data_IF_133928594728
#
_entry.id   IF_133928594728
#
_cell.length_a   1.000
_cell.length_b   1.000
_cell.length_c   1.000
_cell.angle_alpha   90.00
_cell.angle_beta   90.00
_cell.angle_gamma   90.00
#
_symmetry.space_group_name_H-M   'P 1'
#
loop_
_entity.id
_entity.type
_entity.pdbx_description
1 polymer ?
#
# COMPACT_ATOMS: atom_id res chain seq x y z
N UNK A 1 28.62 38.39 2.25
CA UNK A 1 28.19 37.49 2.64
C UNK A 1 28.12 37.56 4.06
N UNK A 2 26.89 37.60 5.11
CA UNK A 2 26.67 37.69 6.19
C UNK A 2 26.94 35.92 6.88
N UNK A 3 28.20 36.49 7.43
CA UNK A 3 28.35 34.63 7.88
C UNK A 3 28.01 34.36 9.30
N UNK A 4 26.58 33.81 9.37
CA UNK A 4 25.86 32.76 10.41
C UNK A 4 26.51 31.97 11.11
N UNK A 5 27.97 33.03 11.85
CA UNK A 5 29.14 31.97 12.44
C UNK A 5 28.41 31.18 13.70
N UNK A 6 29.22 30.22 14.25
CA UNK A 6 28.69 29.11 15.16
C UNK A 6 28.81 29.61 16.14
N UNK A 7 27.94 29.76 17.20
CA UNK A 7 27.26 30.47 18.65
C UNK A 7 27.49 28.61 18.94
N UNK A 8 27.98 28.77 20.23
CA UNK A 8 28.47 27.62 20.83
C UNK A 8 27.19 27.46 22.09
N UNK A 9 26.72 28.58 22.59
CA UNK A 9 25.85 28.60 23.67
C UNK A 9 24.60 29.64 23.60
N UNK A 10 23.42 28.73 23.32
CA UNK A 10 22.55 30.22 23.43
C UNK A 10 21.58 30.21 22.43
N UNK A 11 20.07 29.65 22.57
CA UNK A 11 18.69 30.19 22.10
C UNK A 11 19.22 31.32 21.29
N UNK A 12 19.54 30.70 20.04
CA UNK A 12 19.03 31.45 18.91
C UNK A 12 18.22 31.33 18.14
N UNK A 13 17.13 32.18 18.64
CA UNK A 13 16.32 32.25 17.62
C UNK A 13 16.51 33.33 16.33
N UNK A 14 16.42 32.76 15.04
CA UNK A 14 16.82 33.54 14.22
C UNK A 14 15.17 33.85 13.56
N UNK A 15 14.98 35.30 13.38
CA UNK A 15 13.92 36.19 13.70
C UNK A 15 14.12 36.53 11.67
N UNK A 16 13.10 35.59 11.24
CA UNK A 16 13.15 36.18 9.59
C UNK A 16 12.17 36.73 9.16
N UNK A 17 12.13 38.19 8.69
CA UNK A 17 11.21 39.13 8.41
C UNK A 17 10.85 38.92 7.30
N UNK A 18 10.88 38.75 6.25
CA UNK A 18 10.74 38.56 5.25
C UNK A 18 10.34 37.25 4.07
N UNK A 19 11.76 36.62 4.10
CA UNK A 19 12.14 35.69 3.90
C UNK A 19 13.66 34.83 3.91
N UNK A 20 14.15 33.77 3.74
CA UNK A 20 14.75 33.17 3.91
C UNK A 20 15.53 32.27 2.21
N UNK A 21 16.69 32.51 1.21
CA UNK A 21 16.57 31.92 0.19
C UNK A 21 17.51 30.95 0.83
N UNK A 22 17.61 29.27 0.28
CA UNK A 22 18.16 28.63 0.40
C UNK A 22 19.28 28.00 -1.06
N UNK A 23 19.95 28.36 -1.63
CA UNK A 23 20.89 28.04 -2.60
C UNK A 23 21.20 29.42 -3.18
N UNK A 24 22.13 28.98 -3.79
CA UNK A 24 22.77 30.56 -5.19
C UNK A 24 22.01 30.44 -6.45
N UNK A 25 21.28 29.70 -7.17
CA UNK A 25 20.45 29.52 -8.12
C UNK A 25 21.44 28.44 -9.02
N UNK A 26 22.26 27.82 -8.31
CA UNK A 26 23.38 27.00 -9.68
C UNK A 26 22.69 25.77 -9.39
N UNK A 27 22.85 24.86 -10.37
CA UNK A 27 22.54 22.97 -10.42
C UNK A 27 22.88 22.52 -9.06
N UNK A 28 22.59 22.74 -8.25
CA UNK A 28 22.93 22.03 -6.74
C UNK A 28 21.84 21.57 -5.84
N UNK A 29 21.75 20.73 -4.94
CA UNK A 29 20.44 20.11 -4.25
C UNK A 29 20.55 21.45 -3.15
N UNK A 30 19.67 21.71 -2.81
CA UNK A 30 19.27 22.84 -1.90
C UNK A 30 18.67 22.38 -0.83
N UNK A 31 19.33 22.56 0.67
CA UNK A 31 18.01 21.86 1.83
C UNK A 31 18.51 22.68 3.27
N UNK A 32 17.50 22.23 3.76
CA UNK A 32 17.26 22.33 5.15
C UNK A 32 17.39 21.17 5.93
N UNK A 33 18.41 21.09 6.95
CA UNK A 33 18.61 19.79 7.70
C UNK A 33 18.12 20.07 8.75
N UNK A 34 17.33 19.43 9.47
CA UNK A 34 17.32 19.32 10.82
C UNK A 34 18.10 18.26 11.46
N UNK A 35 18.96 18.16 12.29
CA UNK A 35 19.82 17.99 13.08
C UNK A 35 19.90 16.99 14.40
N UNK A 36 19.14 15.74 14.49
CA UNK A 36 18.59 15.28 15.83
C UNK A 36 19.61 14.19 16.10
N UNK A 37 19.44 14.06 17.46
CA UNK A 37 20.92 13.63 18.02
C UNK A 37 20.74 12.08 17.44
N UNK A 38 19.46 11.39 17.13
CA UNK A 38 19.70 10.03 16.55
C UNK A 38 19.45 9.96 14.97
N UNK A 39 18.33 10.74 14.77
CA UNK A 39 18.12 10.58 13.37
C UNK A 39 18.00 11.99 12.96
N UNK A 40 18.35 12.52 11.36
CA UNK A 40 18.32 14.11 10.63
C UNK A 40 17.24 13.76 9.86
N UNK A 41 16.34 14.66 9.79
CA UNK A 41 15.17 15.23 8.46
C UNK A 41 15.31 15.90 7.77
N UNK A 42 15.55 16.38 6.68
CA UNK A 42 15.72 17.50 5.91
C UNK A 42 14.39 17.79 4.80
N UNK A 43 14.07 18.88 4.28
CA UNK A 43 13.51 19.40 3.66
C UNK A 43 14.40 20.19 2.39
N UNK A 44 13.95 19.93 1.16
CA UNK A 44 14.78 20.93 0.04
C UNK A 44 14.53 20.36 -1.13
N UNK A 45 15.09 20.73 -1.97
CA UNK A 45 14.98 20.25 -3.49
C UNK A 45 16.18 19.53 -4.05
N UNK A 46 15.68 18.68 -4.64
CA UNK A 46 16.68 17.65 -5.32
C UNK A 46 17.19 17.82 -6.87
N UNK A 47 17.88 18.57 -7.24
CA UNK A 47 18.13 18.71 -8.37
C UNK A 47 18.35 17.88 -9.77
N UNK A 48 18.86 16.93 -9.48
CA UNK A 48 18.29 15.35 -10.36
C UNK A 48 17.30 15.37 -11.00
N UNK A 49 16.12 15.73 -9.86
CA UNK A 49 14.93 15.72 -9.79
C UNK A 49 13.88 17.30 -10.28
N UNK A 50 14.72 17.97 -9.79
CA UNK A 50 13.47 19.06 -9.59
C UNK A 50 12.28 19.17 -8.78
N UNK A 51 12.31 18.32 -7.31
CA UNK A 51 11.37 18.13 -7.03
C UNK A 51 12.04 18.99 -5.71
N UNK A 52 10.83 19.18 -4.58
CA UNK A 52 11.18 19.60 -3.51
C UNK A 52 10.49 18.11 -3.00
N UNK A 53 11.49 17.93 -1.66
CA UNK A 53 11.72 16.47 -1.00
C UNK A 53 11.91 16.92 0.19
N UNK A 54 10.88 15.97 0.81
CA UNK A 54 11.25 15.56 2.62
C UNK A 54 11.58 14.17 3.03
N UNK A 55 12.74 14.13 3.58
CA UNK A 55 13.88 12.91 3.78
C UNK A 55 14.05 12.49 4.90
N UNK A 56 14.40 11.62 5.36
CA UNK A 56 14.95 11.16 6.00
C UNK A 56 16.66 11.15 6.11
N UNK A 57 17.58 11.69 7.19
CA UNK A 57 18.91 11.89 6.67
C UNK A 57 19.36 12.87 5.58
N UNK A 58 21.16 12.80 5.23
CA UNK A 58 21.08 14.74 5.22
C UNK A 58 21.29 14.37 3.62
N UNK A 59 21.03 13.65 2.69
CA UNK A 59 21.00 12.94 1.60
C UNK A 59 20.35 12.71 0.26
N UNK A 60 19.48 13.89 -0.59
CA UNK A 60 18.57 13.86 -1.73
C UNK A 60 18.36 12.17 -2.47
N UNK A 61 17.37 11.85 -2.52
CA UNK A 61 16.98 10.88 -3.04
C UNK A 61 17.39 9.30 -2.49
N UNK A 62 17.82 9.40 -0.72
CA UNK A 62 17.72 8.22 -0.29
C UNK A 62 16.76 8.50 1.14
N UNK A 63 15.78 7.51 1.05
CA UNK A 63 14.68 7.32 2.07
C UNK A 63 13.77 8.71 2.09
N UNK A 64 13.35 9.08 0.92
CA UNK A 64 12.22 9.79 0.83
C UNK A 64 11.03 9.68 0.92
N UNK A 65 10.31 10.23 2.41
CA UNK A 65 9.18 10.42 2.37
C UNK A 65 8.19 10.81 1.37
N UNK A 66 8.23 11.87 1.21
CA UNK A 66 7.30 12.96 0.48
C UNK A 66 7.52 13.93 -0.55
N UNK A 67 7.92 14.09 -1.67
CA UNK A 67 7.73 14.27 -3.05
C UNK A 67 6.47 15.48 -3.01
N UNK A 68 7.53 16.37 -4.23
CA UNK A 68 6.58 17.44 -4.56
C UNK A 68 6.51 17.82 -6.44
N UNK A 69 6.19 17.31 -7.41
CA UNK A 69 7.01 17.61 -8.24
C UNK A 69 6.44 18.90 -8.83
N UNK A 70 6.89 19.55 -10.54
CA UNK A 70 7.22 21.03 -10.50
C UNK A 70 5.26 21.18 -11.21
N UNK A 71 4.82 19.81 -11.55
CA UNK A 71 3.46 20.02 -11.58
C UNK A 71 2.69 20.26 -10.43
N UNK A 72 2.73 19.79 -9.07
CA UNK A 72 2.49 20.22 -7.40
C UNK A 72 2.16 18.70 -7.24
N UNK A 73 2.29 17.73 -8.32
CA UNK A 73 1.81 16.60 -7.26
C UNK A 73 2.82 15.80 -6.91
N UNK A 74 1.68 15.71 -5.51
CA UNK A 74 2.24 15.22 -3.82
C UNK A 74 2.65 13.36 -4.38
N UNK A 75 3.80 12.76 -3.73
CA UNK A 75 3.95 11.65 -3.72
C UNK A 75 4.67 11.04 -2.33
N UNK A 76 4.10 9.62 -2.15
CA UNK A 76 4.96 9.40 -0.74
C UNK A 76 5.20 8.24 -1.04
N UNK A 77 6.60 7.51 -1.47
CA UNK A 77 6.86 6.81 -1.70
C UNK A 77 7.12 5.43 -1.15
N UNK A 78 7.25 5.72 0.55
CA UNK A 78 7.03 4.82 1.50
C UNK A 78 5.53 4.66 2.10
N UNK A 79 4.87 5.39 1.15
CA UNK A 79 3.11 4.40 1.50
C UNK A 79 2.74 3.01 1.28
N UNK A 80 2.58 2.02 1.75
CA UNK A 80 2.14 0.88 2.08
C UNK A 80 1.08 0.59 0.92
N UNK A 81 1.14 -0.15 -0.26
CA UNK A 81 0.35 -0.46 -1.02
C UNK A 81 0.67 -1.84 -1.91
N UNK A 82 -0.12 -2.46 -2.12
CA UNK A 82 -0.53 -3.48 -3.34
C UNK A 82 -1.76 -4.06 -3.82
N UNK A 83 -1.29 -4.57 -4.97
CA UNK A 83 -2.06 -4.65 -5.94
C UNK A 83 -1.96 -6.32 -6.72
N UNK A 84 -2.18 -7.41 -5.47
CA UNK A 84 -2.19 -8.57 -6.47
C UNK A 84 -3.76 -9.20 -7.05
N UNK A 85 -2.78 -10.38 -8.12
CA UNK A 85 -4.42 -10.78 -8.65
C UNK A 85 -3.79 -12.25 -9.27
N UNK A 86 -5.28 -12.91 -9.24
CA UNK A 86 -5.01 -14.56 -9.87
C UNK A 86 -4.99 -14.11 -11.45
N UNK A 87 -3.90 -14.70 -11.78
CA UNK A 87 -3.34 -14.72 -13.46
C UNK A 87 -4.46 -16.03 -14.18
N UNK A 88 -4.28 -17.09 -13.13
CA UNK A 88 -5.52 -18.02 -13.93
C UNK A 88 -6.29 -18.95 -13.06
N UNK A 89 -7.16 -19.77 -13.69
CA UNK A 89 -7.76 -20.39 -12.86
C UNK A 89 -7.50 -21.22 -11.70
N UNK A 90 -8.33 -20.44 -10.36
CA UNK A 90 -7.81 -21.79 -9.57
C UNK A 90 -8.63 -22.72 -9.04
N UNK A 91 -8.83 -23.56 -8.91
CA UNK A 91 -9.72 -24.81 -8.91
C UNK A 91 -10.24 -24.74 -6.63
N UNK A 92 -11.14 -25.13 -6.35
CA UNK A 92 -12.16 -24.91 -4.84
C UNK A 92 -12.97 -25.71 -5.06
N UNK A 93 -12.69 -26.76 -4.30
CA UNK A 93 -13.53 -28.10 -3.73
C UNK A 93 -15.10 -27.13 -3.05
N UNK A 94 -15.72 -27.97 -3.71
CA UNK A 94 -16.99 -27.99 -2.24
C UNK A 94 -17.27 -27.91 -1.05
N UNK A 95 -17.73 -26.74 -0.76
CA UNK A 95 -18.11 -26.41 0.42
C UNK A 95 -16.58 -26.62 1.96
N UNK A 96 -15.18 -26.38 0.79
CA UNK A 96 -14.13 -26.37 1.50
C UNK A 96 -13.59 -24.56 1.38
N UNK A 97 -13.02 -24.50 2.90
CA UNK A 97 -12.66 -23.16 2.79
C UNK A 97 -11.21 -23.60 2.21
N UNK A 98 -10.67 -22.42 1.10
CA UNK A 98 -9.42 -22.93 -0.04
C UNK A 98 -9.05 -21.42 -0.04
N UNK A 99 -7.82 -21.01 0.61
CA UNK A 99 -7.25 -19.63 -0.11
C UNK A 99 -6.89 -19.60 -1.21
N UNK A 100 -7.18 -18.15 -1.46
CA UNK A 100 -6.94 -17.82 -3.10
C UNK A 100 -5.32 -17.45 -3.15
N UNK A 101 -4.72 -18.00 -4.18
CA UNK A 101 -3.67 -18.23 -4.69
C UNK A 101 -3.02 -17.09 -5.48
N UNK A 102 -3.36 -15.98 -5.17
CA UNK A 102 -2.69 -14.75 -5.85
C UNK A 102 -1.70 -14.27 -6.55
N UNK A 103 -0.89 -15.34 -7.56
CA UNK A 103 -0.09 -15.61 -8.17
C UNK A 103 1.10 -14.23 -9.32
N UNK A 104 0.04 -12.90 -9.13
CA UNK A 104 0.71 -11.85 -10.37
C UNK A 104 0.43 -10.62 -8.73
N UNK A 105 1.46 -9.62 -9.55
CA UNK A 105 1.47 -8.57 -8.50
C UNK A 105 1.63 -7.55 -9.56
N UNK A 106 0.18 -6.68 -9.91
CA UNK A 106 0.83 -5.46 -10.26
C UNK A 106 1.87 -4.48 -9.77
N UNK A 107 1.57 -4.48 -8.37
CA UNK A 107 2.51 -3.42 -7.51
C UNK A 107 2.44 -3.97 -6.36
N UNK A 108 3.88 -3.91 -5.50
CA UNK A 108 4.39 -4.20 -4.50
C UNK A 108 4.88 -3.39 -3.65
N UNK A 109 4.55 -2.05 -3.22
CA UNK A 109 5.45 -0.61 -2.95
C UNK A 109 6.53 -1.43 -2.02
N UNK A 110 6.69 -2.05 -0.98
CA UNK A 110 7.28 -1.89 0.04
C UNK A 110 7.73 -3.82 0.10
N UNK A 111 7.22 -4.66 -0.71
CA UNK A 111 7.50 -6.05 -0.74
C UNK A 111 7.07 -6.93 0.39
N UNK A 112 5.73 -6.44 0.65
CA UNK A 112 4.67 -6.59 1.52
C UNK A 112 3.96 -8.03 1.54
N UNK A 113 3.81 -8.49 -0.40
CA UNK A 113 2.68 -9.39 -0.47
C UNK A 113 3.74 -10.69 -0.82
N UNK A 114 3.89 -11.53 0.11
CA UNK A 114 4.45 -12.56 -0.46
C UNK A 114 3.37 -14.55 -0.22
N UNK A 115 3.87 -15.30 -0.31
CA UNK A 115 3.41 -16.23 0.02
C UNK A 115 1.39 -16.26 0.18
N UNK A 116 1.19 -15.61 -1.53
CA UNK A 116 -0.60 -15.33 -1.46
C UNK A 116 -0.80 -14.54 0.28
N UNK A 117 -0.55 -14.08 0.57
CA UNK A 117 -0.38 -12.91 1.74
C UNK A 117 0.11 -11.72 1.72
N UNK A 118 -0.61 -11.05 2.16
CA UNK A 118 -0.09 -9.63 2.30
C UNK A 118 0.90 -9.43 4.09
N UNK A 119 1.75 -8.83 4.50
CA UNK A 119 2.16 -8.95 5.97
C UNK A 119 2.42 -7.25 5.89
N UNK A 120 2.04 -6.98 7.20
CA UNK A 120 1.89 -5.10 7.27
C UNK A 120 3.21 -5.06 7.71
N UNK A 121 4.26 -3.71 6.95
CA UNK A 121 5.63 -3.74 7.54
C UNK A 121 5.54 -2.76 8.93
N UNK A 122 4.42 -1.97 8.66
CA UNK A 122 4.63 -0.93 9.95
C UNK A 122 2.83 -1.15 10.45
N UNK A 123 2.81 -0.81 11.60
CA UNK A 123 1.04 -0.63 12.18
C UNK A 123 0.40 0.60 11.67
N UNK A 124 -0.91 0.47 11.62
CA UNK A 124 -1.38 1.23 10.93
C UNK A 124 -2.94 0.96 11.03
N UNK A 125 -3.54 1.93 10.17
CA UNK A 125 -5.48 1.71 9.55
C UNK A 125 -4.92 1.36 8.01
N UNK A 126 -5.39 -0.13 7.51
CA UNK A 126 -5.34 -0.46 6.32
C UNK A 126 -6.89 -0.39 5.34
N UNK A 127 -7.08 0.23 4.01
CA UNK A 127 -8.16 -0.19 2.96
C UNK A 127 -7.51 -1.67 2.55
N UNK A 128 -8.59 -2.43 2.65
CA UNK A 128 -8.37 -3.65 2.06
C UNK A 128 -9.83 -4.19 1.18
N UNK A 129 -9.53 -4.47 -0.28
CA UNK A 129 -10.64 -4.44 -0.98
C UNK A 129 -9.95 -6.22 -2.02
N UNK A 130 -11.09 -6.64 -1.98
CA UNK A 130 -10.84 -8.33 -2.35
C UNK A 130 -12.25 -8.22 -3.57
N UNK A 131 -12.33 -9.15 -4.57
CA UNK A 131 -12.97 -9.31 -5.68
C UNK A 131 -12.48 -10.78 -5.99
N UNK A 132 -13.89 -11.66 -5.88
CA UNK A 132 -13.52 -13.09 -6.32
C UNK A 132 -14.90 -13.04 -7.30
N UNK A 133 -14.14 -13.73 -8.39
CA UNK A 133 -15.30 -14.38 -9.49
C UNK A 133 -15.51 -15.80 -9.68
N UNK A 134 -17.06 -16.47 -9.74
CA UNK A 134 -16.80 -17.79 -10.06
C UNK A 134 -18.27 -17.90 -10.40
N UNK A 135 -18.12 -18.77 -11.70
CA UNK A 135 -19.37 -19.18 -12.33
C UNK A 135 -19.87 -20.71 -11.19
N UNK A 136 -21.38 -19.79 -11.23
CA UNK A 136 -22.13 -20.81 -9.98
C UNK A 136 -23.38 -20.84 -10.56
N UNK A 137 -24.33 -22.35 -10.27
CA UNK A 137 -25.56 -22.73 -10.54
C UNK A 137 -26.58 -21.55 -9.67
N UNK A 138 -27.73 -21.10 -10.10
CA UNK A 138 -29.07 -20.53 -9.67
C UNK A 138 -29.14 -20.91 -8.01
N UNK A 139 -28.83 -19.62 -7.12
CA UNK A 139 -29.35 -19.61 -6.01
C UNK A 139 -28.14 -20.40 -5.12
N UNK A 140 -26.48 -20.76 -5.71
CA UNK A 140 -25.48 -20.83 -5.38
C UNK A 140 -25.17 -20.03 -4.56
N UNK A 141 -24.11 -20.11 -3.31
CA UNK A 141 -23.47 -19.46 -3.11
C UNK A 141 -21.67 -19.29 -3.09
N UNK A 142 -21.37 -17.60 -3.50
CA UNK A 142 -19.69 -17.99 -3.05
C UNK A 142 -19.43 -17.05 -1.75
N UNK A 143 -18.95 -17.51 -1.44
CA UNK A 143 -18.26 -16.72 0.16
C UNK A 143 -16.66 -16.05 -0.09
N UNK A 144 -16.52 -15.21 0.42
CA UNK A 144 -15.60 -14.40 0.67
C UNK A 144 -14.96 -14.05 1.75
N UNK A 145 -13.83 -14.68 2.07
CA UNK A 145 -13.27 -14.11 4.06
C UNK A 145 -12.01 -13.96 3.62
N UNK A 146 -11.79 -12.72 4.43
CA UNK A 146 -10.80 -11.72 5.12
C UNK A 146 -10.08 -12.57 6.23
N UNK A 147 -8.97 -12.77 6.15
CA UNK A 147 -8.41 -13.64 7.79
C UNK A 147 -7.20 -12.68 8.10
N UNK A 148 -7.21 -12.35 9.33
CA UNK A 148 -6.04 -11.44 10.36
C UNK A 148 -5.73 -12.81 10.87
N UNK A 149 -4.11 -13.15 10.61
CA UNK A 149 -3.32 -14.05 11.87
C UNK A 149 -3.68 -15.17 11.71
N UNK A 150 -4.36 -16.02 10.21
CA UNK A 150 -5.27 -17.59 10.18
C UNK A 150 -6.71 -16.94 11.13
N UNK A 151 -7.04 -16.07 11.25
CA UNK A 151 -8.47 -15.84 12.04
C UNK A 151 -9.80 -14.96 11.35
N UNK A 152 -10.64 -15.33 10.84
CA UNK A 152 -11.68 -14.51 10.19
C UNK A 152 -12.38 -13.43 11.16
N UNK A 153 -12.21 -12.46 9.90
CA UNK A 153 -12.31 -10.87 10.58
C UNK A 153 -13.57 -10.28 9.81
N UNK A 154 -13.50 -10.65 8.59
CA UNK A 154 -14.43 -10.15 7.50
C UNK A 154 -15.24 -10.84 6.85
N UNK A 155 -16.07 -11.66 6.29
CA UNK A 155 -16.86 -12.55 5.58
C UNK A 155 -18.11 -11.92 4.87
N UNK A 156 -18.18 -12.18 3.53
CA UNK A 156 -19.20 -11.48 2.61
C UNK A 156 -19.77 -12.93 1.53
N UNK A 157 -21.01 -12.28 1.34
CA UNK A 157 -21.62 -14.17 0.47
C UNK A 157 -22.46 -13.19 -0.63
N UNK A 158 -22.31 -13.93 -1.81
CA UNK A 158 -23.23 -13.34 -2.83
C UNK A 158 -24.14 -14.58 -3.37
N UNK A 159 -24.79 -14.69 -3.60
CA UNK A 159 -25.83 -15.75 -4.39
C UNK A 159 -25.70 -15.41 -5.80
N UNK A 160 -25.64 -16.84 -6.79
CA UNK A 160 -25.41 -16.57 -7.77
C UNK A 160 -26.88 -16.82 -8.56
N UNK A 161 -26.85 -15.42 -9.87
CA UNK A 161 -28.30 -15.64 -10.53
C UNK A 161 -28.20 -16.58 -11.39
N UNK A 162 -29.38 -17.18 -12.37
CA UNK A 162 -28.99 -17.73 -13.80
C UNK A 162 -28.32 -17.55 -14.30
N UNK A 163 -27.17 -18.21 -15.05
CA UNK A 163 -26.66 -18.40 -15.96
C UNK A 163 -25.37 -17.26 -15.31
N UNK A 164 -24.87 -16.81 -14.52
CA UNK A 164 -23.77 -15.97 -14.48
C UNK A 164 -22.80 -16.13 -13.44
N UNK A 165 -21.89 -15.18 -13.82
CA UNK A 165 -20.75 -15.39 -12.47
C UNK A 165 -20.72 -14.84 -11.51
N UNK A 166 -20.77 -15.24 -10.78
CA UNK A 166 -20.85 -15.25 -8.91
C UNK A 166 -19.56 -14.14 -8.41
N UNK A 167 -20.17 -13.16 -8.10
CA UNK A 167 -18.94 -11.77 -7.93
C UNK A 167 -19.08 -11.17 -6.44
N UNK A 168 -18.00 -12.01 -5.79
CA UNK A 168 -18.05 -11.19 -4.05
C UNK A 168 -17.08 -10.16 -3.52
N UNK A 169 -17.47 -9.58 -3.44
CA UNK A 169 -16.36 -7.89 -3.23
C UNK A 169 -16.75 -8.17 -1.75
N UNK A 170 -15.55 -7.62 -1.23
CA UNK A 170 -15.35 -7.16 0.31
C UNK A 170 -14.65 -5.96 0.49
N UNK A 171 -14.87 -4.98 0.99
CA UNK A 171 -13.76 -4.28 1.29
C UNK A 171 -13.96 -4.09 2.98
N UNK A 172 -13.07 -3.29 3.02
CA UNK A 172 -13.04 -3.11 4.64
C UNK A 172 -11.77 -2.10 5.66
N UNK A 173 -11.98 -1.45 6.66
CA UNK A 173 -10.78 -1.14 6.83
C UNK A 173 -10.28 -1.96 8.15
N UNK A 174 -9.43 -2.23 8.19
CA UNK A 174 -8.47 -3.25 9.49
C UNK A 174 -7.11 -2.46 10.18
N UNK A 175 -7.40 -2.40 10.97
CA UNK A 175 -6.06 -1.90 11.95
C UNK A 175 -5.11 -3.39 11.91
N UNK A 176 -3.90 -3.01 11.59
CA UNK A 176 -2.72 -3.92 12.14
C UNK A 176 -1.95 -3.49 12.51
N UNK A 177 -1.20 -4.24 13.30
CA UNK A 177 0.19 -4.36 14.01
C UNK A 177 1.24 -4.82 12.88
N UNK A 178 2.48 -4.02 13.33
CA UNK A 178 3.66 -4.97 12.02
C UNK A 178 3.97 -6.08 12.61
N UNK A 179 4.31 -6.83 11.57
CA UNK A 179 3.75 -8.13 11.42
C UNK A 179 2.63 -9.11 11.27
N UNK A 180 1.68 -8.31 11.45
CA UNK A 180 -0.22 -9.07 11.24
C UNK A 180 0.19 -9.26 9.47
N UNK A 181 -0.73 -10.29 9.60
CA UNK A 181 -1.26 -10.33 7.73
C UNK A 181 -2.22 -11.05 7.57
N UNK A 182 -2.65 -10.68 6.54
CA UNK A 182 -3.71 -10.90 5.77
C UNK A 182 -3.81 -11.81 4.54
N UNK A 183 -5.17 -12.39 4.57
CA UNK A 183 -5.47 -13.58 3.48
C UNK A 183 -6.76 -13.67 2.99
N UNK A 184 -7.10 -14.10 2.03
CA UNK A 184 -7.87 -14.26 1.61
C UNK A 184 -8.64 -15.56 1.00
N UNK A 185 -9.76 -15.96 1.09
CA UNK A 185 -10.41 -17.20 1.24
C UNK A 185 -11.49 -17.64 0.72
N UNK A 186 -11.68 -18.45 -0.36
CA UNK A 186 -13.11 -18.55 -0.83
C UNK A 186 -13.62 -19.62 -0.69
N UNK A 187 -14.76 -20.12 -0.07
CA UNK A 187 -15.97 -21.16 -0.62
C UNK A 187 -17.12 -21.31 -0.76
N UNK A 188 -17.84 -21.80 -1.57
CA UNK A 188 -18.81 -22.41 -1.86
C UNK A 188 -19.33 -23.90 -1.68
N UNK A 189 -21.00 -23.64 -2.25
CA UNK A 189 -21.87 -24.54 -2.19
C UNK A 189 -22.51 -25.49 -3.55
N UNK A 190 -21.88 -25.10 -4.14
CA UNK A 190 -22.39 -25.63 -5.77
C UNK A 190 -22.35 -27.30 -5.66
N UNK A 191 -21.86 -27.68 -4.54
CA UNK A 191 -21.95 -29.53 -4.82
C UNK A 191 -20.69 -30.46 -5.57
N UNK A 192 -19.91 -29.59 -6.70
CA UNK A 192 -18.87 -29.83 -6.91
C UNK A 192 -17.60 -29.06 -6.78
N UNK A 193 -16.38 -29.34 -7.28
CA UNK A 193 -15.19 -28.28 -7.48
C UNK A 193 -15.46 -27.08 -8.84
N UNK A 194 -15.34 -26.23 -8.30
CA UNK A 194 -15.54 -24.58 -9.11
C UNK A 194 -14.07 -24.19 -9.25
N UNK A 195 -13.80 -23.36 -10.50
CA UNK A 195 -13.04 -22.45 -9.99
C UNK A 195 -13.65 -21.18 -10.04
N UNK A 196 -12.46 -20.65 -8.84
CA UNK A 196 -11.94 -19.12 -9.08
C UNK A 196 -11.95 -18.09 -10.75
N UNK A 197 -12.40 -17.65 -11.02
CA UNK A 197 -11.53 -16.80 -12.55
C UNK A 197 -10.43 -16.35 -12.16
N UNK A 198 -9.53 -16.52 -12.91
CA UNK A 198 -8.30 -15.82 -12.63
C UNK A 198 -8.58 -14.94 -13.97
N UNK A 199 -7.95 -13.92 -14.69
CA UNK A 199 -7.39 -13.15 -15.64
C UNK A 199 -6.22 -12.39 -15.36
N UNK A 200 -5.43 -12.02 -16.43
CA UNK A 200 -4.26 -11.10 -16.72
C UNK A 200 -4.89 -9.87 -16.42
N UNK A 201 -5.78 -9.08 -16.51
CA UNK A 201 -6.57 -8.02 -16.23
C UNK A 201 -6.96 -7.73 -14.93
N UNK A 202 -6.91 -8.26 -14.38
CA UNK A 202 -7.17 -8.23 -12.56
C UNK A 202 -9.26 -7.92 -12.63
N UNK A 203 -9.54 -7.81 -13.97
CA UNK A 203 -10.93 -7.84 -14.01
C UNK A 203 -11.71 -8.62 -13.19
N UNK A 204 -11.48 -10.12 -12.70
CA UNK A 204 -12.42 -11.20 -11.86
C UNK A 204 -11.91 -11.70 -10.70
N UNK A 205 -10.65 -11.71 -10.44
CA UNK A 205 -10.44 -11.91 -8.72
C UNK A 205 -8.61 -11.08 -8.22
N UNK A 206 -8.96 -10.70 -7.29
CA UNK A 206 -8.37 -9.39 -7.29
C UNK A 206 -7.97 -9.22 -5.86
N UNK A 207 -6.85 -8.96 -5.19
CA UNK A 207 -6.64 -8.22 -3.80
C UNK A 207 -6.02 -6.89 -4.11
N UNK A 208 -6.56 -5.74 -3.10
CA UNK A 208 -5.99 -4.45 -3.06
C UNK A 208 -5.91 -4.09 -1.83
N UNK A 209 -4.73 -3.15 -0.95
CA UNK A 209 -4.32 -3.04 -0.10
C UNK A 209 -3.83 -1.74 0.39
N UNK A 210 -3.84 -0.90 0.67
CA UNK A 210 -3.37 0.54 1.41
C UNK A 210 -3.59 0.77 2.22
N UNK A 211 -2.02 1.40 2.74
CA UNK A 211 -2.04 1.94 4.58
C UNK A 211 -2.89 3.14 4.24
N UNK A 212 -3.46 3.62 5.18
CA UNK A 212 -4.54 5.12 4.97
C UNK A 212 -4.10 5.98 6.20
N UNK A 213 -3.93 5.33 7.49
CA UNK A 213 -3.35 5.86 8.97
C UNK A 213 -2.23 5.19 9.40
#
# INVERSE_FOLDING_TARGET
>A
MPYFGTNPVGTSSANVSASTTVGDGTAEDTKLVFDGNALDFRIGIDDGTDKLEIGKGNAHGTTTHMTIDTNGIVTTPLQSGVFARLSANQSVNNATLTKIAYDEEGYDILNEFASNKFTATAAGIYNVTSMLAMALGDGDRLFSGLYKNGSLIHRTQVLAGAAESAKSHLTANVQLSASDYLEVFAQHDYGTARNITGGNDGSYTYFFINKIA
#
